data_IF_281791205952
#
_entry.id   IF_281791205952
#
_cell.length_a   1.000
_cell.length_b   1.000
_cell.length_c   1.000
_cell.angle_alpha   90.00
_cell.angle_beta   90.00
_cell.angle_gamma   90.00
#
_symmetry.space_group_name_H-M   'P 1'
#
loop_
_entity.id
_entity.type
_entity.pdbx_description
1 polymer ?
#
# COMPACT_ATOMS: atom_id res chain seq x y z
N UNK A 1 -25.56 14.48 -26.17
CA UNK A 1 -25.08 13.59 -25.04
C UNK A 1 -24.64 14.23 -23.85
N UNK A 2 -25.11 13.76 -22.32
CA UNK A 2 -25.06 14.64 -21.22
C UNK A 2 -24.11 14.76 -20.33
N UNK A 3 -23.27 15.84 -20.22
CA UNK A 3 -22.16 15.91 -19.35
C UNK A 3 -21.85 15.45 -18.40
N UNK A 4 -21.01 14.65 -18.59
CA UNK A 4 -20.02 13.81 -17.30
C UNK A 4 -19.13 14.67 -16.28
N UNK A 5 -18.96 15.83 -16.43
CA UNK A 5 -18.54 16.48 -15.48
C UNK A 5 -18.48 17.24 -14.01
N UNK A 6 -19.95 16.73 -13.86
CA UNK A 6 -20.84 17.63 -12.17
C UNK A 6 -19.57 16.78 -11.53
N UNK A 7 -19.25 15.38 -11.46
CA UNK A 7 -18.96 14.51 -10.41
C UNK A 7 -16.94 14.70 -10.52
N UNK A 8 -16.78 15.18 -11.54
CA UNK A 8 -15.45 14.67 -11.36
C UNK A 8 -14.33 15.61 -10.33
N UNK A 9 -13.82 15.17 -9.05
CA UNK A 9 -12.97 16.14 -8.59
C UNK A 9 -11.66 15.99 -8.63
N UNK A 10 -10.52 17.15 -9.52
CA UNK A 10 -9.68 16.94 -9.24
C UNK A 10 -8.79 16.56 -7.61
N UNK A 11 -8.15 15.99 -7.52
CA UNK A 11 -7.32 15.12 -6.64
C UNK A 11 -6.32 16.67 -6.42
N UNK A 12 -5.74 17.31 -5.69
CA UNK A 12 -4.51 18.44 -5.93
C UNK A 12 -3.33 17.57 -5.58
N UNK A 13 -2.57 17.37 -6.68
CA UNK A 13 -1.45 16.75 -6.38
C UNK A 13 -0.62 17.17 -5.37
N UNK A 14 -0.45 18.40 -4.67
CA UNK A 14 0.03 19.10 -3.74
C UNK A 14 -0.55 18.43 -2.05
N UNK A 15 -1.48 17.85 -2.17
CA UNK A 15 -1.98 17.75 -0.82
C UNK A 15 -1.32 16.76 0.10
N UNK A 16 -0.59 15.84 -0.30
CA UNK A 16 -0.01 15.11 0.13
C UNK A 16 1.89 15.61 1.00
N UNK A 17 1.79 17.26 0.15
CA UNK A 17 2.94 17.70 0.43
C UNK A 17 3.10 18.07 2.03
N UNK A 18 1.54 18.08 3.15
CA UNK A 18 1.43 18.92 4.41
C UNK A 18 0.96 17.36 4.64
N UNK A 19 0.72 16.34 4.32
CA UNK A 19 0.45 15.40 4.94
C UNK A 19 1.24 14.10 6.32
N UNK A 20 0.43 15.06 7.39
CA UNK A 20 1.73 14.44 8.76
C UNK A 20 1.62 12.78 8.49
N UNK A 21 2.45 12.31 8.16
CA UNK A 21 2.85 10.53 8.30
C UNK A 21 3.53 10.23 9.65
N UNK A 22 3.90 11.11 10.33
CA UNK A 22 3.81 10.34 12.01
C UNK A 22 3.17 9.13 12.59
N UNK A 23 3.26 8.69 13.02
CA UNK A 23 2.75 6.88 13.79
C UNK A 23 1.32 7.25 14.23
N UNK A 24 1.61 8.51 15.40
CA UNK A 24 0.84 9.31 15.82
C UNK A 24 -0.31 9.56 15.32
N UNK A 25 0.15 10.63 14.26
CA UNK A 25 -0.99 10.64 13.77
C UNK A 25 -1.57 9.55 11.92
N UNK A 26 -1.57 9.15 11.86
CA UNK A 26 -1.57 7.49 10.73
C UNK A 26 -2.38 7.39 11.76
N UNK A 27 -1.94 6.90 12.89
CA UNK A 27 -2.98 5.90 14.14
C UNK A 27 -4.19 7.04 14.46
N UNK A 28 -4.59 8.14 14.38
CA UNK A 28 -5.14 8.72 14.89
C UNK A 28 -6.20 8.95 13.44
N UNK A 29 -6.08 9.11 12.47
CA UNK A 29 -7.14 9.49 11.46
C UNK A 29 -7.93 7.59 11.08
N UNK A 30 -7.01 6.59 11.35
CA UNK A 30 -8.12 5.28 10.93
C UNK A 30 -8.24 4.06 11.92
N UNK A 31 -8.65 3.03 12.13
CA UNK A 31 -8.99 2.22 12.92
C UNK A 31 -7.80 1.15 12.47
N UNK A 32 -7.39 0.28 13.44
CA UNK A 32 -6.13 -0.11 13.58
C UNK A 32 -6.25 -1.00 14.44
N UNK A 33 -6.96 -2.16 14.51
CA UNK A 33 -7.28 -3.49 15.72
C UNK A 33 -5.75 -4.18 15.71
N UNK A 34 -5.69 -4.22 17.44
CA UNK A 34 -4.76 -5.00 17.98
C UNK A 34 -4.50 -6.58 17.96
N UNK A 35 -5.82 -6.61 18.11
CA UNK A 35 -5.79 -8.15 17.70
C UNK A 35 -7.22 -8.67 16.62
N UNK A 36 -6.94 -10.07 16.35
CA UNK A 36 -7.99 -10.52 14.78
C UNK A 36 -9.49 -10.17 15.51
N UNK A 37 -10.10 -10.03 14.91
CA UNK A 37 -11.50 -9.95 15.19
C UNK A 37 -12.13 -11.61 15.61
N UNK A 38 -12.03 -12.52 14.76
CA UNK A 38 -11.84 -14.14 15.21
C UNK A 38 -11.26 -15.01 15.00
N UNK A 39 -11.21 -15.95 15.29
CA UNK A 39 -9.93 -17.39 15.68
C UNK A 39 -9.81 -17.99 14.21
N UNK A 40 -10.95 -17.61 13.49
CA UNK A 40 -11.30 -18.01 12.10
C UNK A 40 -10.21 -17.18 10.80
N UNK A 41 -10.19 -15.68 11.55
CA UNK A 41 -9.37 -14.89 10.67
C UNK A 41 -7.89 -14.79 11.27
N UNK A 42 -7.51 -15.19 12.53
CA UNK A 42 -6.11 -15.49 13.04
C UNK A 42 -5.44 -16.72 12.36
N UNK A 43 -6.12 -17.37 12.22
CA UNK A 43 -5.66 -18.84 11.70
C UNK A 43 -5.35 -19.28 10.00
N UNK A 44 -5.82 -17.89 9.86
CA UNK A 44 -6.07 -17.36 7.80
C UNK A 44 -4.85 -16.16 7.24
N UNK A 45 -3.66 -15.68 8.21
CA UNK A 45 -3.24 -14.59 7.26
C UNK A 45 -3.50 -14.56 5.88
N UNK A 46 -3.65 -13.55 5.14
CA UNK A 46 -3.55 -12.81 3.94
C UNK A 46 -2.19 -12.07 3.68
N UNK A 47 -1.77 -11.89 2.60
CA UNK A 47 -0.51 -11.47 2.43
C UNK A 47 -0.88 -10.78 1.14
N UNK A 48 -1.50 -9.17 1.05
CA UNK A 48 -1.55 -8.44 0.48
C UNK A 48 -0.12 -7.78 -0.05
N UNK A 49 -0.19 -8.02 -1.53
CA UNK A 49 1.01 -6.93 -2.55
C UNK A 49 0.31 -5.83 -3.11
N UNK A 50 1.24 -5.06 -3.27
CA UNK A 50 0.59 -3.70 -4.01
C UNK A 50 1.55 -3.11 -4.21
N UNK A 51 1.78 -3.15 -6.01
CA UNK A 51 2.89 -1.67 -6.47
C UNK A 51 2.12 -0.47 -6.23
N UNK A 52 2.84 0.33 -6.01
CA UNK A 52 2.33 1.82 -5.68
C UNK A 52 3.32 2.99 -5.96
N UNK A 53 2.56 3.62 -6.84
CA UNK A 53 3.56 5.00 -7.16
C UNK A 53 3.27 6.34 -6.66
N UNK A 54 1.98 6.45 -6.16
CA UNK A 54 2.08 8.38 -6.25
C UNK A 54 0.81 8.25 -5.05
N UNK A 55 0.45 9.22 -4.53
CA UNK A 55 -0.82 9.86 -3.54
C UNK A 55 -0.93 8.53 -2.40
N UNK A 56 -0.58 8.97 -1.43
CA UNK A 56 0.32 8.87 -0.47
C UNK A 56 -1.28 8.60 0.54
N UNK A 57 -2.07 9.49 0.74
CA UNK A 57 -2.86 9.47 1.33
C UNK A 57 -4.46 8.42 0.85
N UNK A 58 -4.40 7.89 -0.19
CA UNK A 58 -5.28 7.09 -0.99
C UNK A 58 -4.87 5.66 -0.26
N UNK A 59 -3.17 5.76 -0.35
CA UNK A 59 -2.64 4.29 -0.36
C UNK A 59 -2.76 4.16 1.14
N UNK A 60 -2.52 5.24 2.65
CA UNK A 60 -3.34 4.91 3.73
C UNK A 60 -4.72 4.53 3.99
N UNK A 61 -5.49 5.52 3.00
CA UNK A 61 -6.87 4.70 3.45
C UNK A 61 -7.02 3.71 2.64
N UNK A 62 -6.39 3.15 1.70
CA UNK A 62 -6.61 1.74 1.54
C UNK A 62 -6.17 0.97 2.05
N UNK A 63 -4.41 1.18 2.32
CA UNK A 63 -4.67 0.23 4.07
C UNK A 63 -5.33 0.05 5.22
N UNK A 64 -6.03 1.02 5.55
CA UNK A 64 -6.81 1.68 6.76
C UNK A 64 -8.40 0.69 6.22
N UNK A 65 -8.65 0.76 5.55
CA UNK A 65 -9.88 0.17 4.87
C UNK A 65 -9.34 -1.82 4.73
N UNK A 66 -8.51 -2.28 4.56
CA UNK A 66 -8.00 -3.36 4.42
C UNK A 66 -7.33 -3.89 5.53
N UNK A 67 -7.05 -3.27 7.10
CA UNK A 67 -5.85 -3.15 7.98
C UNK A 67 -6.69 -4.52 8.74
N UNK A 68 -5.76 -6.03 9.11
CA UNK A 68 -5.98 -6.62 10.12
C UNK A 68 -4.87 -7.24 10.68
N UNK A 69 -4.67 -7.08 11.91
CA UNK A 69 -3.29 -7.26 12.41
C UNK A 69 -2.02 -8.68 12.52
N UNK A 70 -3.36 -9.58 11.84
CA UNK A 70 -2.66 -10.83 11.42
C UNK A 70 -2.00 -10.75 10.21
N UNK A 71 -2.51 -10.05 8.91
CA UNK A 71 -2.30 -9.86 7.87
C UNK A 71 -1.10 -9.40 7.71
N UNK A 72 -0.51 -9.72 6.16
CA UNK A 72 0.71 -8.71 5.78
C UNK A 72 0.38 -7.92 4.63
N UNK A 73 1.21 -6.56 4.34
CA UNK A 73 1.03 -5.86 3.39
C UNK A 73 2.24 -5.74 2.90
N UNK A 74 3.00 -6.32 2.07
CA UNK A 74 3.85 -5.61 0.79
C UNK A 74 3.43 -4.39 -0.26
N UNK A 75 4.46 -3.59 0.41
CA UNK A 75 4.37 -2.29 -0.96
C UNK A 75 5.65 -2.63 -1.77
N UNK A 76 5.73 -2.77 -3.23
CA UNK A 76 6.68 -2.58 -4.10
C UNK A 76 6.23 -1.07 -4.43
N UNK A 77 7.61 -0.28 -4.06
CA UNK A 77 7.36 1.48 -4.78
C UNK A 77 8.41 1.13 -6.15
N UNK A 78 7.53 2.02 -6.67
CA UNK A 78 8.28 2.57 -8.03
C UNK A 78 8.70 3.20 -7.67
N UNK A 79 10.23 2.89 -8.66
CA UNK A 79 11.74 3.60 -8.76
C UNK A 79 11.01 4.95 -9.01
N UNK A 80 10.52 5.22 -9.91
CA UNK A 80 10.80 6.66 -10.32
C UNK A 80 9.48 7.64 -9.70
N UNK A 81 8.91 7.25 -8.32
CA UNK A 81 7.86 7.84 -7.41
C UNK A 81 8.68 9.02 -6.87
N UNK A 82 8.20 10.41 -6.46
CA UNK A 82 8.48 10.91 -5.92
C UNK A 82 9.43 10.64 -4.15
N UNK A 83 10.64 11.27 -3.71
CA UNK A 83 11.32 11.22 -2.62
C UNK A 83 10.79 11.10 -2.10
N UNK A 84 9.67 12.17 -1.69
CA UNK A 84 8.62 12.02 -0.67
C UNK A 84 7.51 11.53 -0.18
N UNK A 85 6.79 10.61 -1.54
CA UNK A 85 6.18 9.62 -1.65
C UNK A 85 6.53 7.72 -1.22
N UNK A 86 8.01 7.90 -1.20
CA UNK A 86 8.80 7.39 -1.09
C UNK A 86 9.22 7.22 0.47
N UNK A 87 9.62 8.49 1.37
CA UNK A 87 9.69 8.88 2.52
C UNK A 87 8.19 8.59 3.42
N UNK A 88 7.13 8.90 2.77
CA UNK A 88 5.76 8.75 3.61
C UNK A 88 5.73 7.02 3.34
N UNK A 89 5.82 6.43 2.52
CA UNK A 89 5.83 4.84 2.56
C UNK A 89 6.75 4.01 3.90
N UNK A 90 8.01 4.80 3.50
CA UNK A 90 8.68 4.30 4.76
C UNK A 90 8.08 4.69 6.22
N UNK A 91 7.95 5.50 6.49
CA UNK A 91 7.27 6.01 7.72
C UNK A 91 5.73 4.80 7.95
N UNK A 92 5.48 5.11 6.81
CA UNK A 92 3.80 3.96 7.28
C UNK A 92 4.28 2.31 7.80
N UNK A 93 5.56 1.97 6.87
CA UNK A 93 6.25 0.81 7.34
C UNK A 93 6.92 0.78 8.63
N UNK A 94 7.49 2.10 9.00
CA UNK A 94 7.77 2.30 10.75
C UNK A 94 7.11 1.80 11.42
N UNK A 95 5.34 2.48 11.25
CA UNK A 95 4.47 2.23 12.47
C UNK A 95 3.76 0.80 12.46
N UNK A 96 3.82 0.34 11.15
CA UNK A 96 3.34 -0.94 11.93
C UNK A 96 3.98 -1.89 11.56
N UNK A 97 4.67 -3.41 12.34
CA UNK A 97 5.30 -4.48 11.77
C UNK A 97 5.08 -5.33 10.93
N UNK A 98 3.63 -5.05 10.08
CA UNK A 98 3.16 -6.19 9.55
C UNK A 98 3.39 -5.40 8.11
N UNK A 99 3.55 -4.42 8.14
CA UNK A 99 4.06 -3.06 6.80
C UNK A 99 5.28 -3.54 6.05
N UNK A 100 5.65 -4.09 4.69
CA UNK A 100 6.52 -4.55 4.11
C UNK A 100 7.13 -3.45 3.11
N UNK A 101 8.29 -3.55 3.07
CA UNK A 101 8.74 -2.67 1.81
C UNK A 101 9.51 -3.94 0.99
N UNK A 102 9.96 -3.20 -0.58
CA UNK A 102 10.65 -4.05 -1.13
C UNK A 102 12.18 -3.36 -0.90
N UNK A 103 13.09 -4.38 -1.05
CA UNK A 103 14.21 -3.62 -1.45
C UNK A 103 15.36 -3.09 -2.47
N UNK A 104 14.51 -3.50 -3.42
CA UNK A 104 14.28 -3.58 -5.02
C UNK A 104 13.13 -3.01 -5.41
N UNK A 105 13.36 -1.73 -6.61
CA UNK A 105 12.54 -0.91 -6.80
C UNK A 105 12.97 -0.84 -8.16
N UNK A 106 11.30 -1.32 -9.20
CA UNK A 106 11.66 -1.22 -10.42
C UNK A 106 10.75 0.18 -10.68
N UNK A 107 11.06 0.82 -12.59
CA UNK A 107 10.09 1.59 -12.95
C UNK A 107 9.09 0.83 -13.49
N UNK A 108 8.14 1.24 -13.27
CA UNK A 108 6.85 0.56 -13.43
C UNK A 108 5.63 1.65 -14.68
N UNK A 109 5.68 1.10 -15.50
CA UNK A 109 4.76 1.85 -16.88
C UNK A 109 2.77 1.61 -17.02
N UNK A 110 2.48 2.56 -17.71
CA UNK A 110 1.06 2.12 -18.01
C UNK A 110 0.83 0.68 -18.92
N UNK A 111 2.44 0.42 -19.78
CA UNK A 111 2.20 -0.66 -20.23
C UNK A 111 2.62 -2.17 -19.73
N UNK A 112 2.86 -1.62 -18.54
CA UNK A 112 3.18 -3.09 -17.76
C UNK A 112 4.67 -3.93 -17.55
N UNK A 113 5.45 -2.64 -17.95
CA UNK A 113 7.11 -2.97 -17.88
C UNK A 113 7.53 -3.20 -16.58
N UNK A 114 8.11 -4.08 -16.34
CA UNK A 114 8.80 -4.20 -14.84
C UNK A 114 7.51 -4.64 -13.64
N UNK A 115 6.44 -4.97 -14.17
CA UNK A 115 5.07 -5.10 -13.00
C UNK A 115 5.48 -6.62 -12.32
N UNK A 116 5.22 -7.23 -13.06
CA UNK A 116 5.71 -8.43 -12.55
C UNK A 116 7.29 -9.08 -11.95
N UNK A 117 8.23 -8.08 -12.13
CA UNK A 117 9.49 -7.83 -11.06
C UNK A 117 9.28 -7.65 -10.26
N UNK A 118 8.17 -6.35 -9.55
CA UNK A 118 8.05 -5.45 -9.02
C UNK A 118 7.08 -6.62 -7.66
N UNK A 119 6.29 -7.19 -8.59
CA UNK A 119 5.32 -8.22 -7.66
C UNK A 119 6.01 -9.30 -7.26
N UNK A 120 7.30 -9.74 -7.74
CA UNK A 120 8.49 -10.84 -7.42
C UNK A 120 9.03 -10.34 -6.17
N UNK A 121 9.37 -8.99 -6.16
CA UNK A 121 10.28 -8.91 -5.15
C UNK A 121 9.18 -9.04 -3.79
N UNK A 122 8.05 -8.29 -3.67
CA UNK A 122 7.24 -8.52 -2.51
C UNK A 122 6.86 -9.97 -2.27
N UNK A 123 6.57 -11.17 -3.32
CA UNK A 123 6.47 -12.34 -3.19
C UNK A 123 7.89 -13.34 -2.49
N UNK A 124 8.71 -12.67 -2.91
CA UNK A 124 10.28 -12.76 -2.09
C UNK A 124 10.26 -12.26 -0.35
N UNK A 125 9.67 -11.38 -0.06
CA UNK A 125 9.61 -11.07 0.98
C UNK A 125 8.91 -11.89 1.95
N UNK A 126 7.74 -11.77 1.46
CA UNK A 126 6.42 -12.58 1.97
C UNK A 126 6.43 -13.90 2.23
N UNK A 127 7.76 -14.74 1.62
CA UNK A 127 7.92 -16.08 1.33
C UNK A 127 8.51 -16.20 2.31
N UNK A 128 9.50 -15.24 3.38
CA UNK A 128 9.88 -15.50 4.54
C UNK A 128 9.34 -15.60 5.49
N UNK A 129 8.01 -14.97 5.38
CA UNK A 129 7.43 -15.06 6.53
C UNK A 129 6.72 -16.33 6.89
N UNK A 130 6.43 -17.28 8.02
CA UNK A 130 5.81 -17.71 8.44
C UNK A 130 3.83 -17.63 8.55
N UNK A 131 3.12 -19.15 8.12
CA UNK A 131 1.70 -19.07 8.61
C UNK A 131 0.52 -18.25 7.47
N UNK A 132 1.19 -17.80 6.68
CA UNK A 132 0.24 -16.89 5.97
C UNK A 132 -0.58 -18.19 4.79
N UNK A 133 -1.74 -17.64 4.36
CA UNK A 133 -2.20 -19.03 3.51
C UNK A 133 -2.20 -18.70 1.77
N UNK A 134 -2.24 -17.54 1.88
CA UNK A 134 -3.12 -16.64 0.36
C UNK A 134 -1.56 -15.10 0.03
N UNK A 135 -1.64 -14.86 -1.10
CA UNK A 135 -1.00 -13.95 -1.00
C UNK A 135 -1.79 -13.10 -2.61
N UNK A 136 -2.52 -11.80 -1.96
CA UNK A 136 -3.31 -10.85 -3.19
C UNK A 136 -2.80 -10.04 -3.64
N UNK A 137 -2.18 -10.25 -4.66
CA UNK A 137 -1.77 -9.31 -6.24
C UNK A 137 -2.68 -8.22 -6.57
N UNK A 138 -2.68 -6.85 -5.96
CA UNK A 138 -3.64 -5.68 -6.78
C UNK A 138 -2.15 -4.98 -7.34
N UNK A 139 -2.91 -4.33 -8.25
CA UNK A 139 -2.31 -3.05 -9.35
C UNK A 139 -3.37 -2.25 -8.80
N UNK A 140 -2.48 -1.04 -8.92
CA UNK A 140 -3.31 0.51 -8.87
C UNK A 140 -2.88 1.20 -10.38
N UNK A 141 -3.97 1.06 -11.31
CA UNK A 141 -4.53 1.71 -12.55
C UNK A 141 -3.31 2.80 -12.58
N UNK A 142 -2.06 2.60 -13.46
CA UNK A 142 -0.84 3.37 -13.71
C UNK A 142 -2.12 4.06 -15.19
N UNK A 143 -2.91 5.25 -14.97
CA UNK A 143 -3.34 5.91 -16.01
C UNK A 143 -2.58 7.29 -16.10
N UNK A 144 -1.83 7.53 -16.80
CA UNK A 144 -1.33 9.00 -17.36
C UNK A 144 -2.00 10.15 -17.11
#
# INVERSE_FOLDING_TARGET
>A
MPQINKYVVTVNRSSDKHWDTSCKAIRQRGFYPEMPFSSAEKNFPIAFIRIVYKDFHLQELLFNLMYAPQNFYCYALDAKSTPLFHSQMRNLSKCFPNVLLTEREYEVDSAGHNMSRSFLECLRVVRRLLGWKYAILLQVSLFH
#
